data_IF_351321296222
#
_entry.id   IF_351321296222
#
_cell.length_a   1.000
_cell.length_b   1.000
_cell.length_c   1.000
_cell.angle_alpha   90.00
_cell.angle_beta   90.00
_cell.angle_gamma   90.00
#
_symmetry.space_group_name_H-M   'P 1'
#
loop_
_entity.id
_entity.type
_entity.pdbx_description
1 polymer ?
#
# COMPACT_ATOMS: atom_id res chain seq x y z
N UNK A 1 -16.85 -10.80 -16.74
CA UNK A 1 -16.88 -10.29 -15.82
C UNK A 1 -16.96 -8.75 -16.44
N UNK A 2 -18.29 -7.93 -15.21
CA UNK A 2 -18.77 -6.67 -15.68
C UNK A 2 -17.59 -5.53 -14.86
N UNK A 3 -17.45 -4.27 -16.08
CA UNK A 3 -16.40 -3.10 -15.33
C UNK A 3 -16.71 -2.34 -15.49
N UNK A 4 -16.61 -1.18 -14.50
CA UNK A 4 -17.07 -0.16 -14.78
C UNK A 4 -15.58 0.86 -14.79
N UNK A 5 -15.64 1.88 -15.09
CA UNK A 5 -14.50 2.94 -15.43
C UNK A 5 -14.46 4.43 -14.84
N UNK A 6 -14.07 4.74 -14.18
CA UNK A 6 -13.68 6.71 -13.91
C UNK A 6 -11.97 6.11 -13.98
N UNK A 7 -11.49 6.47 -15.25
CA UNK A 7 -10.21 7.41 -15.35
C UNK A 7 -10.27 7.06 -17.01
N UNK A 8 -9.04 7.44 -17.45
CA UNK A 8 -8.77 7.80 -19.20
C UNK A 8 -9.34 6.76 -20.00
N UNK A 9 -9.49 6.97 -21.22
CA UNK A 9 -9.57 5.91 -21.99
C UNK A 9 -8.69 4.90 -22.31
N UNK A 10 -7.25 5.69 -21.99
CA UNK A 10 -6.32 4.31 -22.22
C UNK A 10 -6.50 3.15 -21.55
N UNK A 11 -6.73 3.26 -20.10
CA UNK A 11 -6.92 2.67 -19.13
C UNK A 11 -8.38 1.74 -19.48
N UNK A 12 -9.43 2.65 -19.95
CA UNK A 12 -10.66 1.20 -20.38
C UNK A 12 -10.03 0.41 -21.47
N UNK A 13 -9.70 1.22 -22.36
CA UNK A 13 -8.86 0.15 -24.04
C UNK A 13 -8.03 -0.85 -23.67
N UNK A 14 -6.97 -0.78 -22.26
CA UNK A 14 -6.12 -1.95 -21.76
C UNK A 14 -7.30 -2.93 -21.21
N UNK A 15 -8.59 -2.61 -20.91
CA UNK A 15 -9.56 -3.25 -20.22
C UNK A 15 -9.99 -4.32 -20.82
N UNK A 16 -10.14 -3.92 -22.13
CA UNK A 16 -11.40 -4.80 -23.11
C UNK A 16 -10.98 -6.07 -23.77
N UNK A 17 -9.95 -6.61 -23.18
CA UNK A 17 -9.59 -8.35 -23.48
C UNK A 17 -9.18 -8.59 -21.95
N UNK A 18 -10.13 -8.14 -20.68
CA UNK A 18 -9.89 -8.54 -19.27
C UNK A 18 -11.53 -9.09 -19.05
N UNK A 19 -12.51 -8.00 -19.30
CA UNK A 19 -13.69 -7.87 -18.91
C UNK A 19 -14.75 -6.92 -20.42
N UNK A 20 -16.42 -7.34 -19.53
CA UNK A 20 -17.34 -6.20 -20.63
C UNK A 20 -17.11 -4.97 -20.15
N UNK A 21 -16.34 -3.72 -20.38
CA UNK A 21 -17.11 -2.34 -20.15
C UNK A 21 -17.76 -1.92 -20.24
N UNK A 22 -19.46 -1.76 -18.50
CA UNK A 22 -20.65 -1.44 -19.19
C UNK A 22 -20.68 -0.02 -18.60
N UNK A 23 -19.58 0.60 -18.46
CA UNK A 23 -20.16 2.47 -17.58
C UNK A 23 -18.57 2.55 -17.84
N UNK A 24 -18.10 3.68 -18.87
CA UNK A 24 -17.37 4.32 -18.39
C UNK A 24 -17.19 5.45 -18.34
N UNK A 25 -16.46 7.00 -17.65
CA UNK A 25 -16.56 7.80 -17.18
C UNK A 25 -15.36 8.28 -17.31
N UNK A 26 -14.87 9.67 -18.56
CA UNK A 26 -13.40 9.95 -18.80
C UNK A 26 -13.25 11.35 -18.56
N UNK A 27 -14.16 11.99 -17.30
CA UNK A 27 -14.24 13.50 -16.98
C UNK A 27 -13.86 13.65 -15.78
N UNK A 28 -13.47 14.87 -15.41
CA UNK A 28 -12.96 15.18 -14.05
C UNK A 28 -14.43 15.40 -13.13
N UNK A 29 -14.62 14.11 -11.97
CA UNK A 29 -16.00 14.35 -10.81
C UNK A 29 -15.20 15.96 -10.38
N UNK A 30 -15.92 16.64 -10.58
CA UNK A 30 -16.38 17.88 -9.53
C UNK A 30 -17.20 17.46 -8.70
N UNK A 31 -17.59 18.47 -7.79
CA UNK A 31 -18.31 18.92 -6.67
C UNK A 31 -20.08 18.84 -7.61
N UNK A 32 -20.54 18.75 -8.87
CA UNK A 32 -21.50 19.50 -9.52
C UNK A 32 -22.23 17.94 -9.97
N UNK A 33 -21.20 17.58 -10.41
CA UNK A 33 -21.59 15.85 -11.34
C UNK A 33 -21.41 14.61 -10.63
N UNK A 34 -20.27 14.46 -9.57
CA UNK A 34 -19.66 13.57 -8.68
C UNK A 34 -21.39 12.58 -8.15
N UNK A 35 -22.21 13.28 -8.01
CA UNK A 35 -23.33 12.35 -7.00
C UNK A 35 -24.17 12.25 -8.15
N UNK A 36 -24.21 12.78 -9.06
CA UNK A 36 -24.87 12.26 -10.37
C UNK A 36 -24.28 10.98 -11.00
N UNK A 37 -22.76 10.81 -11.21
CA UNK A 37 -22.06 10.32 -12.28
C UNK A 37 -22.04 9.12 -10.99
N UNK A 38 -21.73 8.71 -9.87
CA UNK A 38 -22.18 7.66 -8.43
C UNK A 38 -23.74 7.13 -8.80
N UNK A 39 -24.30 8.17 -8.54
CA UNK A 39 -25.79 7.60 -8.36
C UNK A 39 -26.13 6.68 -9.51
N UNK A 40 -26.39 7.09 -10.90
CA UNK A 40 -26.05 6.37 -12.32
C UNK A 40 -25.01 5.02 -11.95
N UNK A 41 -23.94 5.06 -11.80
CA UNK A 41 -22.99 3.67 -11.56
C UNK A 41 -23.56 2.83 -10.53
N UNK A 42 -24.39 3.27 -9.36
CA UNK A 42 -24.93 2.43 -8.45
C UNK A 42 -26.28 1.67 -8.93
N UNK A 43 -26.57 1.97 -9.97
CA UNK A 43 -27.61 1.20 -10.71
C UNK A 43 -27.21 -0.39 -11.31
N UNK A 44 -26.04 0.31 -12.24
CA UNK A 44 -25.51 -0.36 -13.16
C UNK A 44 -24.96 -1.75 -12.00
N UNK A 45 -25.33 -3.07 -12.92
CA UNK A 45 -25.15 -4.27 -12.37
C UNK A 45 -23.19 -4.21 -12.59
N UNK A 46 -22.09 -4.18 -11.73
CA UNK A 46 -20.88 -4.01 -11.65
C UNK A 46 -20.04 -5.12 -11.01
N UNK A 47 -19.08 -5.89 -11.25
CA UNK A 47 -18.35 -6.85 -10.75
C UNK A 47 -17.01 -6.15 -9.95
N UNK A 48 -16.37 -5.06 -10.88
CA UNK A 48 -15.30 -4.51 -10.41
C UNK A 48 -15.56 -3.04 -10.98
N UNK A 49 -15.16 -2.02 -9.95
CA UNK A 49 -15.22 -0.43 -10.48
C UNK A 49 -13.79 -0.25 -10.32
N UNK A 50 -13.19 0.38 -11.34
CA UNK A 50 -11.76 0.86 -11.24
C UNK A 50 -11.60 2.87 -11.55
N UNK A 51 -11.12 2.89 -10.32
CA UNK A 51 -11.13 4.41 -10.02
C UNK A 51 -9.77 5.02 -9.94
N UNK A 52 -9.18 5.79 -11.10
CA UNK A 52 -8.68 6.69 -11.21
C UNK A 52 -8.01 8.08 -10.29
N UNK A 53 -8.10 8.32 -9.22
CA UNK A 53 -8.24 9.63 -8.10
C UNK A 53 -7.87 10.42 -8.52
N UNK A 54 -6.64 10.71 -10.10
CA UNK A 54 -6.29 11.47 -10.48
C UNK A 54 -7.66 12.53 -11.13
N UNK A 55 -8.72 11.59 -11.61
CA UNK A 55 -9.74 11.78 -11.75
C UNK A 55 -10.68 12.63 -10.98
N UNK A 56 -10.26 12.50 -9.60
CA UNK A 56 -11.79 12.97 -8.76
C UNK A 56 -11.31 14.80 -7.91
N UNK A 57 -11.87 15.89 -7.85
CA UNK A 57 -11.85 16.78 -7.89
C UNK A 57 -12.80 17.29 -6.76
N UNK A 58 -13.44 16.61 -5.25
CA UNK A 58 -14.54 16.73 -4.78
C UNK A 58 -14.47 16.46 -3.72
N UNK A 59 -15.06 17.67 -2.81
CA UNK A 59 -14.54 17.41 -1.21
C UNK A 59 -16.05 16.48 -0.93
N UNK A 60 -16.88 15.97 -1.64
CA UNK A 60 -18.07 14.93 -0.95
C UNK A 60 -17.76 13.65 -2.01
N UNK A 61 -16.34 13.42 -2.16
CA UNK A 61 -16.17 12.43 -2.89
C UNK A 61 -15.88 11.17 -1.97
N UNK A 62 -15.45 11.32 -0.63
CA UNK A 62 -15.32 10.09 0.44
C UNK A 62 -16.76 9.81 0.78
N UNK A 63 -17.62 10.99 0.70
CA UNK A 63 -19.33 10.10 1.13
C UNK A 63 -20.00 9.56 0.22
N UNK A 64 -19.39 10.12 -1.16
CA UNK A 64 -20.18 9.43 -2.30
C UNK A 64 -19.99 8.00 -2.82
N UNK A 65 -18.76 7.81 -2.68
CA UNK A 65 -17.80 6.32 -2.07
C UNK A 65 -18.70 5.77 -1.50
N UNK A 66 -18.54 5.86 -0.19
CA UNK A 66 -19.21 5.45 0.42
C UNK A 66 -20.84 5.34 0.75
N UNK A 67 -21.35 5.82 0.16
CA UNK A 67 -22.93 5.67 -0.13
C UNK A 67 -23.00 4.83 -1.60
N UNK A 68 -21.88 4.39 -2.30
CA UNK A 68 -21.76 3.29 -3.22
C UNK A 68 -21.55 1.88 -2.95
N UNK A 69 -20.80 2.36 -1.98
CA UNK A 69 -19.58 1.05 -1.09
C UNK A 69 -21.25 0.12 -0.38
N UNK A 70 -22.09 1.41 0.13
CA UNK A 70 -23.25 0.75 1.04
C UNK A 70 -24.19 0.14 -0.08
N UNK A 71 -24.26 0.60 -1.24
CA UNK A 71 -25.44 0.30 -2.26
C UNK A 71 -24.95 -1.00 -2.91
N UNK A 72 -23.56 -1.22 -2.96
CA UNK A 72 -22.81 -1.79 -3.82
C UNK A 72 -21.61 -2.70 -3.20
N UNK A 73 -22.25 -3.62 -2.11
CA UNK A 73 -21.42 -4.11 -1.02
C UNK A 73 -20.27 -4.96 -1.76
N UNK A 74 -20.29 -5.73 -2.85
CA UNK A 74 -20.36 -6.74 -3.73
C UNK A 74 -19.34 -6.34 -4.54
N UNK A 75 -19.44 -5.55 -4.90
CA UNK A 75 -18.39 -4.61 -6.27
C UNK A 75 -16.80 -4.54 -5.54
N UNK A 76 -15.60 -5.32 -5.88
CA UNK A 76 -14.75 -5.14 -5.87
C UNK A 76 -14.02 -3.43 -6.48
N UNK A 77 -13.46 -2.92 -5.49
CA UNK A 77 -13.32 -1.32 -6.22
C UNK A 77 -11.68 -1.36 -5.97
N UNK A 78 -11.28 -1.38 -6.98
CA UNK A 78 -9.83 -0.93 -7.46
C UNK A 78 -9.39 0.59 -7.66
N UNK A 79 -8.66 1.30 -6.59
CA UNK A 79 -8.14 2.59 -6.70
C UNK A 79 -6.84 2.80 -7.03
N UNK A 80 -7.25 3.38 -8.44
CA UNK A 80 -5.38 3.92 -9.16
C UNK A 80 -4.76 5.32 -8.32
N UNK A 81 -4.12 5.17 -7.73
CA UNK A 81 -3.01 6.52 -6.91
C UNK A 81 -1.88 6.99 -7.41
N UNK A 82 -1.50 8.51 -8.33
CA UNK A 82 -0.58 8.71 -8.81
C UNK A 82 0.29 9.51 -7.19
N UNK A 83 1.49 9.91 -7.18
CA UNK A 83 1.72 10.76 -5.95
C UNK A 83 1.13 10.59 -4.77
N UNK A 84 0.97 9.88 -4.34
CA UNK A 84 0.24 9.63 -2.93
C UNK A 84 1.25 9.25 -2.11
N UNK A 85 1.46 9.09 -0.76
CA UNK A 85 2.17 8.46 0.09
C UNK A 85 1.39 7.91 0.73
N UNK A 86 1.97 6.42 2.01
CA UNK A 86 0.89 6.04 3.20
C UNK A 86 0.88 7.05 3.84
N UNK A 87 -0.24 6.95 4.52
CA UNK A 87 -0.68 7.99 5.73
C UNK A 87 -0.92 8.78 4.62
N UNK A 88 -1.47 9.32 3.33
CA UNK A 88 -2.64 10.31 2.73
C UNK A 88 -4.06 9.81 3.49
N UNK A 89 -4.50 10.57 4.08
CA UNK A 89 -5.68 10.83 4.41
C UNK A 89 -6.97 10.56 3.84
N UNK A 90 -7.15 10.42 2.25
CA UNK A 90 -7.84 10.13 1.74
C UNK A 90 -7.65 9.05 1.62
N UNK A 91 -6.59 8.02 1.29
CA UNK A 91 -6.31 6.79 0.99
C UNK A 91 -6.57 6.24 2.27
N UNK A 92 -6.05 6.33 3.31
CA UNK A 92 -6.90 5.92 4.67
C UNK A 92 -8.16 5.81 4.88
N UNK A 93 -9.20 6.58 4.86
CA UNK A 93 -10.32 7.13 4.79
C UNK A 93 -11.09 5.36 3.85
N UNK A 94 -9.98 5.97 2.50
CA UNK A 94 -10.90 4.70 1.35
C UNK A 94 -10.65 3.31 1.66
N UNK A 95 -9.51 3.09 2.44
CA UNK A 95 -9.23 2.24 3.36
C UNK A 95 -9.85 1.35 4.50
N UNK A 96 -10.31 2.26 5.12
CA UNK A 96 -11.37 2.37 6.26
C UNK A 96 -12.51 2.13 5.71
N UNK A 97 -12.91 2.08 4.50
CA UNK A 97 -14.09 1.91 3.85
C UNK A 97 -14.29 0.27 3.65
N UNK A 98 -13.35 -0.36 3.02
CA UNK A 98 -12.68 -1.64 3.06
C UNK A 98 -12.31 -2.09 1.69
N UNK A 99 -11.80 -0.98 1.16
CA UNK A 99 -11.23 -0.39 -0.09
C UNK A 99 -10.25 -1.03 -0.33
N UNK A 100 -9.19 -2.21 -0.48
CA UNK A 100 -8.17 -2.53 0.12
C UNK A 100 -7.16 -2.39 -1.54
N UNK A 101 -7.83 -3.24 -2.69
CA UNK A 101 -6.88 -2.47 -4.20
C UNK A 101 -6.66 -1.54 -4.29
N UNK A 102 -5.43 -1.37 -3.68
CA UNK A 102 -4.95 0.19 -3.84
C UNK A 102 -3.66 0.18 -4.83
N UNK A 103 -3.42 0.25 -6.34
CA UNK A 103 -2.65 0.37 -7.36
C UNK A 103 -2.10 1.73 -7.37
N UNK A 104 -0.52 1.65 -7.52
CA UNK A 104 0.53 3.07 -7.68
C UNK A 104 1.09 3.01 -9.16
N UNK A 105 0.91 1.71 -10.06
CA UNK A 105 0.89 2.33 -11.27
C UNK A 105 -0.13 1.83 -12.44
N UNK A 106 -0.94 2.89 -13.29
CA UNK A 106 -1.93 2.57 -14.14
C UNK A 106 -1.48 1.28 -14.73
N UNK A 107 0.00 0.51 -15.56
CA UNK A 107 -0.01 -0.37 -16.03
C UNK A 107 -0.55 -1.79 -15.09
N UNK A 108 -0.01 -1.44 -14.13
CA UNK A 108 -0.31 -2.52 -13.41
C UNK A 108 -1.91 -3.05 -13.01
N UNK A 109 -2.64 -2.36 -13.59
CA UNK A 109 -4.49 -2.10 -13.08
C UNK A 109 -4.99 -3.61 -13.92
N UNK A 110 -4.09 -3.65 -15.04
CA UNK A 110 -5.21 -5.49 -15.78
C UNK A 110 -4.41 -6.35 -14.92
N UNK A 111 -3.40 -6.21 -14.38
CA UNK A 111 -2.81 -7.25 -14.01
C UNK A 111 -3.64 -7.63 -12.42
N UNK A 112 -3.81 -6.49 -11.76
CA UNK A 112 -4.98 -6.39 -10.38
C UNK A 112 -5.96 -7.23 -10.55
N UNK A 113 -6.48 -6.87 -11.72
CA UNK A 113 -7.78 -7.14 -11.91
C UNK A 113 -7.61 -8.70 -12.48
N UNK A 114 -6.91 -9.67 -12.56
CA UNK A 114 -7.14 -10.90 -12.19
C UNK A 114 -6.66 -11.49 -11.08
N UNK A 115 -5.78 -10.40 -10.25
CA UNK A 115 -5.65 -11.26 -8.99
C UNK A 115 -6.81 -11.05 -7.80
N UNK A 116 -6.64 -12.12 -7.09
CA UNK A 116 -7.69 -12.47 -6.23
C UNK A 116 -7.64 -10.86 -5.16
N UNK A 117 -8.87 -10.31 -4.86
CA UNK A 117 -8.81 -8.94 -3.86
C UNK A 117 -7.97 -8.89 -2.78
N UNK A 118 -7.23 -7.58 -2.79
CA UNK A 118 -6.36 -7.42 -1.88
C UNK A 118 -6.88 -7.68 -0.82
N UNK A 119 -6.38 -8.02 0.23
CA UNK A 119 -6.79 -8.37 1.88
C UNK A 119 -6.36 -6.60 2.49
N UNK A 120 -6.62 -6.69 3.83
CA UNK A 120 -6.68 -5.35 4.81
C UNK A 120 -4.99 -5.37 4.93
N UNK A 121 -4.70 -6.56 5.19
CA UNK A 121 -3.15 -6.21 5.36
C UNK A 121 -2.13 -6.24 4.25
N UNK A 122 -2.18 -6.33 2.99
CA UNK A 122 -1.71 -5.82 2.23
C UNK A 122 -1.91 -4.21 1.76
N UNK A 123 -2.90 -3.48 2.50
CA UNK A 123 -3.42 -2.25 2.49
C UNK A 123 -3.27 -1.29 3.53
N UNK A 124 -2.91 -2.53 4.31
CA UNK A 124 -2.64 -1.53 5.77
C UNK A 124 -1.30 -0.27 5.80
N UNK A 125 -0.47 -0.71 5.22
CA UNK A 125 0.29 0.54 4.95
C UNK A 125 0.12 2.13 4.44
N UNK A 126 -1.31 1.98 3.89
CA UNK A 126 -2.07 2.90 3.69
C UNK A 126 -2.93 3.77 4.68
N UNK A 127 -3.10 3.01 5.46
CA UNK A 127 -4.44 2.97 6.51
C UNK A 127 -3.51 3.56 7.57
N UNK A 128 -2.21 3.13 8.12
CA UNK A 128 -1.50 3.25 9.51
C UNK A 128 -0.39 4.66 9.01
N UNK A 129 0.09 4.49 7.77
CA UNK A 129 1.31 5.29 7.07
C UNK A 129 2.18 4.96 7.80
N UNK A 130 2.72 3.60 8.29
CA UNK A 130 3.52 2.54 8.85
C UNK A 130 3.54 1.19 7.54
N UNK A 131 4.74 1.45 7.72
CA UNK A 131 4.54 -0.02 7.01
C UNK A 131 4.72 -1.30 8.20
N UNK A 132 3.25 -1.58 8.29
CA UNK A 132 3.30 -2.74 9.31
C UNK A 132 3.62 -3.83 8.55
N UNK A 133 5.06 -4.19 8.51
CA UNK A 133 5.51 -5.32 8.45
C UNK A 133 4.89 -6.98 9.05
N UNK A 134 3.61 -7.05 8.83
CA UNK A 134 3.23 -8.51 9.04
C UNK A 134 3.56 -9.51 7.57
N UNK A 135 4.65 -10.34 8.27
CA UNK A 135 5.22 -10.73 7.11
C UNK A 135 4.42 -12.15 6.14
N UNK A 136 4.39 -11.31 5.02
CA UNK A 136 4.09 -11.69 3.72
C UNK A 136 4.91 -12.05 2.81
N UNK A 137 5.83 -13.20 2.47
CA UNK A 137 6.66 -13.18 1.57
C UNK A 137 6.19 -12.47 -0.27
N UNK A 138 6.84 -11.27 -0.29
CA UNK A 138 6.75 -11.05 -1.52
C UNK A 138 8.06 -10.94 -2.13
N UNK A 139 8.17 -11.80 -3.09
CA UNK A 139 10.19 -12.03 -3.68
C UNK A 139 11.11 -10.79 -4.08
N UNK A 140 9.61 -9.67 -4.45
CA UNK A 140 10.58 -8.41 -4.96
C UNK A 140 11.46 -7.20 -3.94
N UNK A 141 10.79 -7.96 -2.35
CA UNK A 141 11.12 -6.85 -1.17
C UNK A 141 12.60 -7.56 -0.29
N UNK A 142 13.32 -8.85 -0.72
CA UNK A 142 14.64 -9.29 -0.90
C UNK A 142 15.70 -8.45 -0.93
N UNK A 143 15.87 -7.29 -1.92
CA UNK A 143 17.11 -6.92 -2.51
C UNK A 143 17.45 -5.30 -1.40
N UNK A 144 15.76 -5.15 -0.97
CA UNK A 144 16.15 -3.48 -0.11
C UNK A 144 16.30 -4.51 1.73
N UNK A 145 15.39 -5.37 2.29
CA UNK A 145 15.75 -6.26 3.40
C UNK A 145 17.37 -6.60 3.57
N UNK A 146 18.07 -7.68 2.94
CA UNK A 146 19.49 -7.39 2.78
C UNK A 146 20.04 -6.42 2.49
N UNK A 147 20.09 -5.27 1.98
CA UNK A 147 20.74 -4.01 2.01
C UNK A 147 20.60 -3.22 3.28
N UNK A 148 19.55 -3.46 3.79
CA UNK A 148 19.28 -2.78 5.13
C UNK A 148 19.73 -3.97 6.33
N UNK A 149 19.73 -5.61 6.29
CA UNK A 149 20.76 -6.04 6.75
C UNK A 149 21.97 -5.92 7.19
N UNK A 150 22.73 -5.76 5.97
CA UNK A 150 23.82 -5.31 5.76
C UNK A 150 24.59 -4.50 6.30
N UNK A 151 23.72 -2.72 6.41
CA UNK A 151 23.75 -1.67 6.74
C UNK A 151 24.21 -1.83 8.19
N UNK A 152 22.97 -2.51 9.11
CA UNK A 152 22.97 -2.99 10.45
C UNK A 152 24.21 -3.83 11.02
N UNK A 153 24.84 -5.10 10.59
CA UNK A 153 25.58 -5.63 10.25
C UNK A 153 27.08 -4.71 10.71
N UNK A 154 27.16 -4.02 9.71
CA UNK A 154 28.37 -2.86 9.79
C UNK A 154 28.65 -2.14 10.75
N UNK A 155 27.33 -1.43 11.39
CA UNK A 155 26.99 -0.91 12.23
C UNK A 155 27.39 -1.68 13.57
N UNK A 156 27.22 -2.21 13.56
CA UNK A 156 27.23 -3.42 15.01
C UNK A 156 28.81 -3.88 15.18
N UNK A 157 29.11 -4.26 13.95
CA UNK A 157 31.54 -4.04 13.61
C UNK A 157 31.43 -3.16 14.36
N UNK A 158 31.51 -1.70 13.51
CA UNK A 158 31.70 -0.51 14.48
C UNK A 158 31.77 0.22 15.64
N UNK A 159 30.37 -0.30 16.27
CA UNK A 159 29.98 -0.61 18.35
C UNK A 159 30.84 -1.42 18.81
N UNK A 160 31.14 -2.59 18.09
CA UNK A 160 31.97 -3.45 18.97
C UNK A 160 33.37 -2.85 18.90
N UNK A 161 33.78 -2.39 17.82
CA UNK A 161 35.04 -1.81 17.22
C UNK A 161 35.40 -0.62 18.40
N UNK A 162 34.64 0.13 18.39
CA UNK A 162 34.26 1.05 19.51
C UNK A 162 34.63 0.87 21.03
N UNK A 163 33.89 -0.38 21.24
CA UNK A 163 33.97 -0.95 22.53
C UNK A 163 35.66 -1.92 22.77
N UNK A 164 36.22 -1.67 22.00
CA UNK A 164 37.69 -2.17 21.93
C UNK A 164 37.80 -3.47 21.09
N UNK A 165 37.08 -4.46 20.56
CA UNK A 165 37.01 -5.88 19.93
C UNK A 165 36.62 -5.29 18.55
N UNK A 166 37.61 -6.78 17.96
CA UNK A 166 37.44 -6.83 16.55
C UNK A 166 36.04 -7.71 15.99
N UNK A 167 35.19 -7.65 15.14
CA UNK A 167 33.80 -8.42 15.52
C UNK A 167 33.65 -8.29 13.82
N UNK A 168 32.89 -10.22 13.48
CA UNK A 168 32.65 -10.02 11.96
C UNK A 168 31.42 -10.14 12.03
N UNK A 169 29.87 -9.95 11.98
CA UNK A 169 28.97 -9.63 12.18
C UNK A 169 28.11 -11.08 11.34
N UNK A 170 27.89 -12.11 11.09
CA UNK A 170 27.47 -12.65 10.36
C UNK A 170 25.67 -13.01 10.30
N UNK A 171 25.39 -12.56 12.01
CA UNK A 171 23.91 -12.35 11.98
C UNK A 171 23.42 -11.55 13.00
N UNK A 172 22.53 -10.81 12.88
CA UNK A 172 22.51 -9.54 13.45
C UNK A 172 21.99 -9.70 15.46
N UNK A 173 21.69 -11.05 15.25
CA UNK A 173 21.05 -11.39 16.80
C UNK A 173 22.36 -11.84 17.82
N UNK A 174 23.42 -12.52 16.85
CA UNK A 174 24.90 -12.83 17.59
C UNK A 174 25.31 -11.77 17.95
N UNK A 175 26.17 -10.83 16.92
CA UNK A 175 25.99 -8.81 17.13
C UNK A 175 25.45 -8.17 18.44
N UNK A 176 24.21 -8.12 18.42
CA UNK A 176 23.32 -7.86 19.27
C UNK A 176 23.83 -8.21 20.85
N UNK A 177 23.81 -9.80 20.69
CA UNK A 177 24.33 -10.21 22.26
C UNK A 177 25.64 -10.22 21.97
N UNK A 178 26.75 -9.77 21.39
CA UNK A 178 28.19 -9.32 21.70
C UNK A 178 28.35 -7.98 22.26
N UNK A 179 27.18 -7.09 21.70
CA UNK A 179 27.54 -5.71 22.52
C UNK A 179 26.49 -5.71 23.64
N UNK A 180 25.47 -6.23 24.21
CA UNK A 180 25.48 -6.79 25.63
C UNK A 180 26.44 -7.76 26.29
N UNK A 181 27.57 -8.40 26.03
CA UNK A 181 27.89 -8.78 26.82
C UNK A 181 29.34 -7.88 26.70
N UNK A 182 29.95 -6.92 26.30
CA UNK A 182 30.45 -6.03 26.08
C UNK A 182 30.51 -4.44 27.01
N UNK A 183 28.93 -4.15 27.19
CA UNK A 183 28.56 -3.43 27.99
C UNK A 183 28.54 -4.27 29.39
N UNK A 184 27.68 -5.33 29.62
CA UNK A 184 27.94 -5.41 30.61
C UNK A 184 29.44 -6.03 31.56
N UNK A 185 30.42 -6.24 30.64
CA UNK A 185 31.58 -6.29 30.48
C UNK A 185 32.46 -4.95 31.25
N UNK A 186 32.14 -3.92 30.55
CA UNK A 186 32.54 -2.31 30.45
C UNK A 186 31.77 -2.06 32.21
N UNK A 187 30.40 -2.44 32.53
CA UNK A 187 30.13 -2.12 33.49
C UNK A 187 30.12 -2.39 34.48
N UNK A 188 30.82 -3.80 34.61
CA UNK A 188 31.22 -4.43 36.00
C UNK A 188 32.67 -4.38 35.95
N UNK A 189 33.38 -4.15 35.56
CA UNK A 189 34.82 -3.28 35.46
C UNK A 189 34.80 -2.22 36.11
N UNK A 190 33.31 -1.42 36.15
CA UNK A 190 33.52 0.06 36.61
C UNK A 190 33.01 -0.12 38.00
N UNK A 191 32.50 -1.13 38.60
CA UNK A 191 32.31 -1.47 40.32
C UNK A 191 33.35 -2.02 41.27
N UNK A 192 34.74 -2.60 40.50
CA UNK A 192 36.04 -2.93 41.67
C UNK A 192 37.01 -1.58 41.16
N UNK A 193 36.78 -0.47 41.40
CA UNK A 193 37.54 0.83 42.03
C UNK A 193 37.06 1.65 43.28
#
# INVERSE_FOLDING_TARGET
MLISVIASDEIKNSLNDVGNVVFHYNEMLQQQNIKDVFYSLSRINTDVLILDLDFVNSKDFITVLQGYRIARPHTRIIVIINNRVAGDQTIATIVSLGIYDIVTNKEAVKEVVFSPPATYTQAARWHTGEFLNFGVHDKDNEKGIVGEINIAKRQIEGIVKFLGESYNCRNLNEGLLKIEQLLVKEVLYEQDY
#
